data_IF_236769419274
#
_entry.id   IF_236769419274
#
_cell.length_a   1.000
_cell.length_b   1.000
_cell.length_c   1.000
_cell.angle_alpha   90.00
_cell.angle_beta   90.00
_cell.angle_gamma   90.00
#
_symmetry.space_group_name_H-M   'P 1'
#
loop_
_entity.id
_entity.type
_entity.pdbx_description
1 polymer ?
#
# COMPACT_ATOMS: atom_id res chain seq x y z
N UNK A 1 -57.34 2.30 32.34
CA UNK A 1 -55.89 3.42 31.88
C UNK A 1 -55.61 2.10 31.32
N UNK A 2 -55.04 2.94 29.88
CA UNK A 2 -53.95 2.14 28.89
C UNK A 2 -53.02 2.59 28.85
N UNK A 3 -51.93 2.10 28.64
CA UNK A 3 -50.37 2.25 28.86
C UNK A 3 -50.38 2.46 27.31
N UNK A 4 -49.74 3.60 26.82
CA UNK A 4 -49.27 3.61 25.59
C UNK A 4 -47.71 3.28 25.40
N UNK A 5 -47.28 2.30 25.04
CA UNK A 5 -45.31 2.49 25.08
C UNK A 5 -45.30 3.35 23.71
N UNK A 6 -44.35 4.07 23.54
CA UNK A 6 -43.86 4.70 22.65
C UNK A 6 -42.42 3.95 22.24
N UNK A 7 -42.15 3.24 21.32
CA UNK A 7 -41.24 2.78 20.76
C UNK A 7 -40.08 3.38 20.18
N UNK A 8 -39.18 3.73 20.90
CA UNK A 8 -38.34 4.88 20.36
C UNK A 8 -37.34 4.38 19.62
N UNK A 9 -37.69 4.49 17.96
CA UNK A 9 -36.98 4.01 16.71
C UNK A 9 -35.36 4.85 16.81
N UNK A 10 -34.42 4.02 17.15
CA UNK A 10 -32.91 4.55 17.44
C UNK A 10 -32.58 4.87 15.38
N UNK A 11 -32.38 5.43 15.03
CA UNK A 11 -32.43 6.23 13.67
C UNK A 11 -30.94 6.30 13.50
N UNK A 12 -29.86 5.10 13.42
CA UNK A 12 -28.34 5.03 12.98
C UNK A 12 -27.72 6.19 11.93
N UNK A 13 -26.58 6.80 12.43
CA UNK A 13 -26.72 7.94 10.45
C UNK A 13 -25.86 7.29 9.39
N UNK A 14 -26.89 7.62 8.52
CA UNK A 14 -26.15 6.42 7.45
C UNK A 14 -25.11 7.13 6.99
N UNK A 15 -24.84 8.01 7.06
CA UNK A 15 -23.67 9.53 6.70
C UNK A 15 -22.59 8.68 6.40
N UNK A 16 -21.98 7.55 7.39
CA UNK A 16 -20.70 7.27 7.17
C UNK A 16 -20.06 6.20 6.22
N UNK A 17 -21.73 5.30 6.07
CA UNK A 17 -20.83 4.56 4.60
C UNK A 17 -20.67 5.32 3.28
N UNK A 18 -21.83 6.37 3.08
CA UNK A 18 -21.76 6.96 1.49
C UNK A 18 -20.05 7.63 1.58
N UNK A 19 -19.37 8.52 2.61
CA UNK A 19 -18.52 8.97 2.45
C UNK A 19 -16.95 7.87 2.28
N UNK A 20 -16.87 6.54 2.66
CA UNK A 20 -16.21 5.79 2.78
C UNK A 20 -16.27 5.09 0.90
N UNK A 21 -17.26 5.54 0.94
CA UNK A 21 -17.84 4.81 -0.79
C UNK A 21 -16.67 5.56 -1.34
N UNK A 22 -16.57 6.64 -1.36
CA UNK A 22 -15.65 7.80 -2.38
C UNK A 22 -14.40 7.74 -1.94
N UNK A 23 -13.61 7.28 -0.95
CA UNK A 23 -12.39 6.90 -0.66
C UNK A 23 -11.76 5.65 -1.41
N UNK A 24 -12.67 4.84 -1.45
CA UNK A 24 -12.21 3.32 -2.22
C UNK A 24 -12.60 3.26 -3.52
N UNK A 25 -11.82 2.57 -4.57
CA UNK A 25 -12.22 2.06 -5.73
C UNK A 25 -12.35 0.83 -5.97
N UNK A 26 -13.44 0.32 -6.42
CA UNK A 26 -13.82 -1.59 -6.41
C UNK A 26 -13.02 -1.77 -7.91
N UNK A 27 -12.62 -3.37 -7.34
CA UNK A 27 -11.57 -4.04 -8.77
C UNK A 27 -12.34 -5.10 -8.48
N UNK A 28 -12.97 -5.30 -9.59
CA UNK A 28 -13.32 -7.05 -9.83
C UNK A 28 -12.75 -7.92 -9.50
N UNK A 29 -11.28 -7.86 -9.52
CA UNK A 29 -9.99 -9.09 -9.56
C UNK A 29 -10.24 -9.50 -10.54
N UNK A 30 -9.91 -10.88 -10.70
CA UNK A 30 -9.63 -12.08 -11.99
C UNK A 30 -8.23 -12.60 -11.59
N UNK A 31 -8.02 -13.97 -12.87
CA UNK A 31 -6.70 -14.18 -13.17
C UNK A 31 -5.97 -13.31 -13.56
N UNK A 32 -4.95 -12.90 -12.84
CA UNK A 32 -3.18 -11.70 -13.23
C UNK A 32 -2.48 -12.49 -13.31
N UNK A 33 -1.72 -12.23 -14.55
CA UNK A 33 -0.20 -12.58 -14.61
C UNK A 33 0.55 -11.92 -13.82
N UNK A 34 1.16 -11.50 -12.79
CA UNK A 34 1.84 -11.29 -11.74
C UNK A 34 3.36 -11.01 -12.62
N UNK A 35 3.81 -10.34 -12.20
CA UNK A 35 5.70 -10.26 -12.69
C UNK A 35 6.69 -10.98 -11.53
N UNK A 36 5.89 -11.37 -10.69
CA UNK A 36 6.08 -12.76 -9.56
C UNK A 36 5.65 -13.74 -10.02
N UNK A 37 6.13 -15.01 -10.72
CA UNK A 37 6.09 -16.16 -10.83
C UNK A 37 6.38 -16.77 -9.95
N UNK A 38 5.34 -17.76 -9.00
CA UNK A 38 5.26 -18.76 -8.11
C UNK A 38 5.14 -19.86 -8.79
N UNK A 39 5.98 -20.64 -8.95
CA UNK A 39 5.71 -21.88 -9.59
C UNK A 39 4.91 -22.93 -9.46
N UNK A 40 4.01 -22.48 -8.33
CA UNK A 40 2.13 -22.77 -8.65
C UNK A 40 1.44 -22.67 -9.08
N UNK A 41 1.64 -20.92 -10.14
CA UNK A 41 0.99 -20.33 -10.60
C UNK A 41 1.18 -19.39 -11.75
N UNK A 42 1.57 -21.11 -12.97
CA UNK A 42 2.08 -20.83 -14.58
C UNK A 42 0.80 -19.91 -14.70
N UNK A 43 -0.46 -20.41 -14.43
CA UNK A 43 -1.67 -19.56 -15.09
C UNK A 43 -1.64 -18.36 -14.68
N UNK A 44 -1.41 -17.84 -13.62
CA UNK A 44 -1.48 -16.54 -13.16
C UNK A 44 -2.44 -16.64 -11.78
N UNK A 45 -2.11 -15.51 -11.49
CA UNK A 45 -2.63 -15.55 -9.97
C UNK A 45 -4.40 -15.32 -9.64
N UNK A 46 -4.95 -15.88 -8.73
CA UNK A 46 -6.37 -15.39 -8.59
C UNK A 46 -6.80 -14.46 -7.75
N UNK A 47 -7.22 -13.10 -8.37
CA UNK A 47 -6.97 -12.26 -7.58
C UNK A 47 -9.08 -12.11 -6.69
N UNK A 48 -9.11 -11.87 -5.82
CA UNK A 48 -10.64 -11.85 -5.15
C UNK A 48 -10.82 -9.94 -5.41
N UNK A 49 -12.53 -10.23 -5.72
CA UNK A 49 -12.86 -8.55 -5.74
C UNK A 49 -12.27 -7.68 -4.84
N UNK A 50 -12.05 -6.83 -4.97
CA UNK A 50 -11.56 -6.22 -3.74
C UNK A 50 -11.69 -4.51 -3.67
N UNK A 51 -11.74 -3.80 -2.91
CA UNK A 51 -11.91 -2.21 -2.86
C UNK A 51 -10.17 -1.56 -2.41
N UNK A 52 -9.86 -1.04 -3.51
CA UNK A 52 -8.37 0.09 -3.20
C UNK A 52 -8.21 1.55 -2.83
N UNK A 53 -7.91 2.00 -1.82
CA UNK A 53 -7.82 3.37 -1.50
C UNK A 53 -7.85 4.17 -2.42
N UNK A 54 -7.92 5.22 -3.05
CA UNK A 54 -7.88 5.71 -4.28
C UNK A 54 -6.23 6.59 -4.61
N UNK A 55 -5.88 6.74 -3.41
CA UNK A 55 -4.95 7.65 -3.16
C UNK A 55 -4.21 7.25 -1.52
N UNK A 56 -2.76 7.31 -1.89
CA UNK A 56 -1.63 6.62 -0.15
C UNK A 56 -2.87 8.00 0.59
N UNK A 57 -2.28 6.97 1.99
CA UNK A 57 -2.96 7.77 3.29
C UNK A 57 -2.35 9.30 3.64
N UNK A 58 -2.80 10.15 3.79
CA UNK A 58 -1.76 11.34 3.76
C UNK A 58 -1.42 11.65 5.25
N UNK A 59 -0.96 12.51 5.69
CA UNK A 59 -0.68 12.88 6.40
C UNK A 59 -1.43 13.98 8.02
N UNK A 60 -2.41 14.48 6.88
CA UNK A 60 -3.50 14.59 8.37
C UNK A 60 -4.22 13.75 8.35
N UNK A 61 -4.46 12.60 7.89
CA UNK A 61 -5.10 11.14 7.80
C UNK A 61 -4.69 10.25 8.94
N UNK A 62 -3.21 10.41 8.90
CA UNK A 62 -2.60 9.61 10.04
C UNK A 62 -2.58 9.74 10.94
N UNK A 63 -2.28 11.44 11.40
CA UNK A 63 -2.16 12.43 12.57
C UNK A 63 -3.79 12.38 13.42
N UNK A 64 -4.50 12.22 12.67
CA UNK A 64 -5.98 12.07 13.28
C UNK A 64 -5.91 10.24 13.54
N UNK A 65 -5.30 9.70 13.35
CA UNK A 65 -4.98 8.25 13.55
C UNK A 65 -3.96 8.27 14.90
N UNK A 66 -3.05 8.89 15.38
CA UNK A 66 -2.23 8.92 16.01
C UNK A 66 -2.90 9.44 16.94
N UNK A 67 -3.67 10.44 16.90
CA UNK A 67 -4.24 11.41 18.31
C UNK A 67 -5.37 10.20 18.83
N UNK A 68 -6.13 9.64 17.88
CA UNK A 68 -6.59 8.72 18.40
C UNK A 68 -6.46 7.10 19.17
N UNK A 69 -5.02 6.99 19.04
CA UNK A 69 -4.02 5.93 19.11
C UNK A 69 -2.76 6.34 19.46
N UNK A 70 -2.76 6.33 20.77
CA UNK A 70 -1.55 7.18 21.22
C UNK A 70 -0.26 6.28 21.43
N UNK A 71 -0.81 4.90 21.46
CA UNK A 71 0.83 4.10 21.37
C UNK A 71 1.29 3.68 20.08
N UNK A 72 0.51 4.55 18.88
CA UNK A 72 1.17 4.80 17.83
C UNK A 72 2.16 6.24 17.72
N UNK A 73 2.23 7.10 18.58
CA UNK A 73 3.08 8.37 18.83
C UNK A 73 4.11 8.45 18.35
N UNK A 74 5.15 8.83 18.13
CA UNK A 74 6.66 8.53 17.77
C UNK A 74 7.16 8.68 18.57
N UNK A 75 7.08 8.97 19.83
CA UNK A 75 7.52 9.49 21.18
C UNK A 75 7.29 8.06 22.42
N UNK A 76 6.22 7.25 22.12
CA UNK A 76 5.27 6.13 22.95
C UNK A 76 5.77 4.98 22.10
N UNK A 77 5.66 4.98 20.64
CA UNK A 77 5.75 3.62 19.59
C UNK A 77 6.54 2.29 20.34
N UNK A 78 6.51 1.09 20.40
CA UNK A 78 7.70 0.50 20.87
C UNK A 78 8.66 0.05 19.99
N UNK A 79 9.52 0.25 20.38
CA UNK A 79 11.16 -0.01 18.83
C UNK A 79 11.12 -1.28 18.12
N UNK A 80 10.46 -2.27 18.81
CA UNK A 80 10.02 -3.62 18.27
C UNK A 80 9.42 -3.05 16.66
N UNK A 81 8.14 -2.04 16.72
CA UNK A 81 7.12 -1.90 15.93
C UNK A 81 7.70 -0.63 14.94
N UNK A 82 8.83 0.10 15.43
CA UNK A 82 9.06 1.11 14.63
C UNK A 82 10.84 2.10 15.15
N UNK A 83 10.91 1.79 14.01
CA UNK A 83 12.72 2.18 14.07
C UNK A 83 12.95 3.75 14.64
N UNK A 84 14.04 4.46 14.93
CA UNK A 84 14.06 6.03 15.59
C UNK A 84 13.69 7.23 14.21
N UNK A 85 13.67 6.78 13.29
CA UNK A 85 13.16 7.80 12.54
C UNK A 85 11.85 8.03 11.84
N UNK A 86 11.02 6.71 12.76
CA UNK A 86 9.71 6.72 12.55
C UNK A 86 8.54 8.38 12.84
N UNK A 87 8.08 9.10 11.91
CA UNK A 87 7.29 10.17 11.86
C UNK A 87 8.60 11.35 12.20
N UNK A 88 9.82 11.10 12.29
CA UNK A 88 10.89 11.92 12.58
C UNK A 88 10.84 13.46 11.26
N UNK A 89 10.26 13.56 10.46
CA UNK A 89 10.10 14.49 9.66
C UNK A 89 8.43 14.98 10.42
N UNK A 90 7.88 14.92 11.34
CA UNK A 90 6.58 15.82 11.84
C UNK A 90 7.67 16.49 12.92
N UNK A 91 6.97 17.76 13.22
CA UNK A 91 7.27 18.61 14.40
C UNK A 91 6.99 18.08 15.95
N UNK A 92 6.10 17.61 15.89
CA UNK A 92 5.81 16.37 17.54
C UNK A 92 5.35 14.96 17.31
N UNK A 93 4.89 14.62 18.21
CA UNK A 93 4.50 13.33 18.50
C UNK A 93 2.97 13.67 17.70
N UNK A 94 2.31 14.22 17.93
CA UNK A 94 0.92 15.11 17.10
C UNK A 94 0.74 16.58 16.52
N UNK A 95 1.87 16.80 15.87
CA UNK A 95 2.50 17.94 15.06
C UNK A 95 3.00 17.76 13.77
N UNK A 96 2.13 18.55 12.42
CA UNK A 96 3.14 17.77 11.39
C UNK A 96 3.98 18.78 10.93
N UNK A 97 4.06 20.38 11.38
CA UNK A 97 5.21 20.82 10.68
C UNK A 97 5.45 20.91 9.28
N UNK A 98 6.31 22.28 9.29
CA UNK A 98 6.62 22.35 7.75
C UNK A 98 7.26 21.56 6.83
N UNK A 99 7.90 20.56 7.64
CA UNK A 99 8.00 19.50 6.48
C UNK A 99 7.00 17.90 6.43
N UNK A 100 5.77 18.07 6.58
CA UNK A 100 4.65 17.19 6.54
C UNK A 100 3.83 17.76 6.34
N UNK A 101 3.22 18.27 4.91
CA UNK A 101 1.82 18.81 4.66
C UNK A 101 1.42 17.77 4.98
N UNK A 102 0.06 18.49 5.18
CA UNK A 102 -1.11 17.87 5.75
C UNK A 102 -1.75 17.04 4.39
N UNK A 103 -1.26 17.36 3.13
CA UNK A 103 -1.94 16.66 2.02
C UNK A 103 -1.26 15.62 1.37
N UNK A 104 -0.10 15.93 1.98
CA UNK A 104 1.34 15.03 1.15
C UNK A 104 0.85 13.70 2.03
N UNK A 105 1.85 12.84 1.43
CA UNK A 105 1.75 10.70 1.64
C UNK A 105 1.62 11.06 2.81
N UNK A 106 1.76 10.32 3.53
CA UNK A 106 2.24 10.05 5.27
C UNK A 106 3.72 8.63 4.79
N UNK A 107 5.46 9.34 4.79
CA UNK A 107 5.79 8.68 4.59
C UNK A 107 6.49 8.33 6.40
N UNK A 108 8.02 7.42 6.18
CA UNK A 108 9.04 7.14 7.58
C UNK A 108 7.56 6.91 8.78
N UNK A 109 6.83 5.76 8.12
CA UNK A 109 5.67 4.96 9.11
C UNK A 109 6.36 3.49 8.49
N UNK A 110 6.40 2.61 9.54
CA UNK A 110 6.41 1.65 9.57
C UNK A 110 5.60 0.30 8.73
N UNK A 111 5.56 -1.02 8.28
CA UNK A 111 4.82 -1.92 8.23
C UNK A 111 3.42 -1.86 9.02
N UNK A 112 3.95 -2.11 10.61
CA UNK A 112 2.87 -2.39 11.81
C UNK A 112 2.31 -1.13 12.18
N UNK A 113 2.59 0.35 12.22
CA UNK A 113 1.50 1.18 12.09
C UNK A 113 0.66 1.55 10.54
N UNK A 114 1.20 1.25 9.16
CA UNK A 114 0.22 0.71 8.76
C UNK A 114 -0.63 0.37 8.41
N UNK A 115 -0.56 -1.10 9.16
CA UNK A 115 -1.51 -2.21 8.95
C UNK A 115 -2.22 -1.58 10.15
N UNK A 116 -1.91 -1.25 11.31
CA UNK A 116 -2.67 -0.55 12.67
C UNK A 116 -3.68 0.65 11.61
N UNK A 117 -3.33 1.03 11.57
CA UNK A 117 -4.18 2.35 10.56
C UNK A 117 -4.83 1.52 9.76
N UNK A 118 -4.73 1.07 8.74
CA UNK A 118 -5.96 0.22 8.32
C UNK A 118 -6.98 -0.44 8.92
N UNK A 119 -6.23 -1.40 9.73
CA UNK A 119 -7.58 -2.11 11.09
C UNK A 119 -8.33 -1.15 11.67
N UNK A 120 -7.50 0.02 12.00
CA UNK A 120 -8.29 0.94 12.57
C UNK A 120 -9.80 1.36 12.27
N UNK A 121 -9.61 1.30 10.50
CA UNK A 121 -10.74 1.82 9.73
C UNK A 121 -11.62 0.41 9.15
N UNK A 122 -11.11 -0.40 9.53
CA UNK A 122 -11.74 -1.77 8.75
C UNK A 122 -11.67 -1.85 7.73
N UNK A 123 -10.27 -1.89 7.67
CA UNK A 123 -9.88 -2.55 6.29
C UNK A 123 -8.54 -3.31 6.72
N UNK A 124 -7.84 -3.36 5.61
CA UNK A 124 -5.99 -4.02 5.51
C UNK A 124 -5.55 -3.56 4.39
N UNK A 125 -3.65 -3.88 4.62
CA UNK A 125 -2.88 -3.87 3.86
C UNK A 125 -3.84 -4.37 2.34
N UNK A 126 -2.84 -3.90 1.24
CA UNK A 126 -3.37 -4.78 0.25
C UNK A 126 -2.24 -5.79 -0.10
N UNK A 127 -2.60 -7.04 -0.36
CA UNK A 127 -2.09 -7.75 -1.11
C UNK A 127 -0.88 -7.49 -2.10
N UNK A 128 0.13 -8.00 -2.31
CA UNK A 128 1.47 -7.39 -3.72
C UNK A 128 0.39 -7.82 -5.10
N UNK A 129 -0.10 -8.91 -5.29
CA UNK A 129 -0.70 -8.78 -6.36
C UNK A 129 -1.90 -7.99 -6.56
N UNK A 130 -3.02 -8.05 -5.60
CA UNK A 130 -3.74 -6.76 -5.32
C UNK A 130 -3.34 -5.59 -6.10
N UNK A 131 -2.15 -5.15 -5.28
CA UNK A 131 -1.24 -3.55 -5.44
C UNK A 131 -1.07 -3.87 -6.96
N UNK A 132 -0.10 -4.61 -7.58
CA UNK A 132 0.09 -4.64 -8.97
C UNK A 132 -0.71 -4.81 -9.69
N UNK A 133 -2.10 -5.67 -9.70
CA UNK A 133 -2.85 -5.58 -10.30
C UNK A 133 -3.44 -4.12 -10.83
N UNK A 134 -3.89 -3.53 -9.31
CA UNK A 134 -4.07 -1.75 -9.76
C UNK A 134 -3.08 -1.05 -10.75
N UNK A 135 -1.62 -1.42 -10.04
CA UNK A 135 -0.48 -0.86 -10.89
C UNK A 135 -0.16 -0.74 -12.45
N UNK A 136 -1.13 -1.72 -12.97
CA UNK A 136 -0.89 -2.59 -13.97
C UNK A 136 -1.59 -1.69 -15.10
N UNK A 137 -2.22 -0.63 -14.25
CA UNK A 137 -3.24 0.28 -15.40
C UNK A 137 -2.60 1.30 -15.75
N UNK A 138 -2.95 2.13 -16.84
CA UNK A 138 -2.98 3.75 -17.23
C UNK A 138 -3.96 4.52 -17.48
N UNK A 139 -4.46 5.15 -17.66
CA UNK A 139 -5.06 6.12 -17.50
C UNK A 139 -6.61 5.81 -18.63
N UNK A 140 -6.44 4.64 -19.19
CA UNK A 140 -7.29 4.27 -20.39
C UNK A 140 -7.62 2.53 -20.21
N UNK A 141 -6.09 1.74 -19.91
CA UNK A 141 -5.98 0.64 -20.50
C UNK A 141 -6.22 0.17 -18.96
N UNK A 142 -6.65 -1.21 -18.43
CA UNK A 142 -6.40 -1.79 -17.43
C UNK A 142 -5.36 -2.50 -17.06
N UNK A 143 -5.06 -2.94 -18.35
CA UNK A 143 -3.40 -3.08 -18.56
C UNK A 143 -2.05 -2.94 -19.66
N UNK A 144 -1.39 -1.70 -19.10
CA UNK A 144 -0.69 -1.31 -20.21
C UNK A 144 0.58 -1.90 -20.01
N UNK A 145 0.77 -2.87 -19.26
CA UNK A 145 2.52 -3.15 -18.96
C UNK A 145 3.18 -3.71 -20.08
N UNK A 146 2.61 -3.51 -21.29
CA UNK A 146 2.58 -4.05 -22.59
C UNK A 146 3.18 -2.67 -23.27
N UNK A 147 2.69 -0.91 -22.61
CA UNK A 147 3.37 -0.17 -23.78
C UNK A 147 4.43 0.56 -23.53
N UNK A 148 5.56 0.65 -23.94
CA UNK A 148 7.00 1.12 -23.70
C UNK A 148 6.75 2.43 -23.32
N UNK A 149 5.95 3.29 -23.89
CA UNK A 149 5.78 4.97 -23.49
C UNK A 149 5.36 4.78 -21.76
N UNK A 150 4.18 4.08 -21.45
CA UNK A 150 3.94 3.86 -20.08
C UNK A 150 4.98 3.41 -19.27
N UNK A 151 6.02 1.97 -19.65
CA UNK A 151 7.42 1.84 -18.49
C UNK A 151 8.05 3.04 -19.02
N UNK A 152 8.56 3.14 -19.90
CA UNK A 152 9.29 5.01 -20.11
C UNK A 152 8.95 5.55 -19.09
N UNK A 153 7.54 6.37 -18.44
CA UNK A 153 7.17 7.32 -17.72
C UNK A 153 7.50 6.60 -16.48
N UNK A 154 7.24 5.36 -16.23
CA UNK A 154 7.19 5.01 -14.72
C UNK A 154 9.06 4.79 -14.14
N UNK A 155 10.08 4.50 -15.41
CA UNK A 155 11.47 4.59 -15.25
C UNK A 155 11.68 5.94 -15.03
N UNK A 156 11.45 7.00 -15.49
CA UNK A 156 11.74 8.36 -15.19
C UNK A 156 11.08 8.49 -14.36
N UNK A 157 10.16 8.23 -13.26
CA UNK A 157 9.70 8.43 -12.12
C UNK A 157 10.90 8.21 -11.29
N UNK A 158 11.33 6.60 -11.33
CA UNK A 158 12.78 5.88 -10.73
C UNK A 158 13.88 6.95 -10.46
N UNK A 159 13.99 7.58 -11.52
CA UNK A 159 15.09 8.59 -12.53
C UNK A 159 15.28 9.34 -11.18
N UNK A 160 14.39 10.09 -10.43
CA UNK A 160 14.03 11.47 -10.01
C UNK A 160 14.61 11.43 -8.32
N UNK A 161 15.53 12.08 -7.78
CA UNK A 161 16.59 12.15 -6.73
C UNK A 161 15.60 12.14 -5.54
N UNK A 162 15.44 11.36 -4.98
CA UNK A 162 14.58 10.52 -3.39
C UNK A 162 15.08 11.80 -2.48
N UNK A 163 15.69 12.63 -2.49
CA UNK A 163 15.73 14.06 -1.69
C UNK A 163 14.53 15.24 -1.99
N UNK A 164 13.68 15.05 -3.14
CA UNK A 164 12.81 16.05 -3.54
C UNK A 164 11.58 15.94 -2.24
N UNK A 165 10.99 17.51 -2.20
CA UNK A 165 9.87 17.24 -1.50
C UNK A 165 8.43 16.61 -2.18
N UNK A 166 8.00 15.68 -1.60
CA UNK A 166 6.66 15.03 -2.01
C UNK A 166 6.07 15.65 -2.26
N UNK A 167 4.86 15.77 -3.64
CA UNK A 167 3.93 16.66 -3.75
C UNK A 167 2.41 15.57 -2.82
N UNK A 168 1.43 16.41 -3.29
CA UNK A 168 0.12 16.43 -2.44
C UNK A 168 -0.43 15.12 -3.32
N UNK A 169 -0.79 13.97 -2.67
CA UNK A 169 -1.31 12.79 -2.72
C UNK A 169 -3.01 13.19 -3.92
N UNK A 170 -3.04 12.69 -4.61
CA UNK A 170 -4.13 12.85 -5.70
C UNK A 170 -4.16 14.03 -7.02
N UNK A 171 -3.00 14.11 -7.34
CA UNK A 171 -2.77 15.44 -8.09
C UNK A 171 -2.60 14.43 -9.39
N UNK A 172 -2.46 13.19 -9.63
CA UNK A 172 -2.15 12.12 -10.79
C UNK A 172 -3.55 12.37 -11.33
N UNK A 173 -3.58 11.80 -12.75
CA UNK A 173 -4.70 11.77 -13.23
C UNK A 173 -5.18 10.27 -12.54
N UNK A 174 -6.43 9.91 -12.48
CA UNK A 174 -7.09 8.52 -11.86
C UNK A 174 -6.57 7.22 -12.65
N UNK A 175 -6.04 6.11 -13.05
CA UNK A 175 -6.29 5.00 -13.67
C UNK A 175 -7.69 4.64 -14.37
N UNK A 176 -7.56 4.01 -14.66
CA UNK A 176 -9.12 2.83 -15.81
C UNK A 176 -9.51 2.16 -14.68
N UNK A 177 -8.82 2.47 -13.05
CA UNK A 177 -9.59 1.67 -11.95
C UNK A 177 -10.21 2.49 -11.41
N UNK A 178 -9.79 3.83 -11.23
CA UNK A 178 -10.28 5.04 -10.37
C UNK A 178 -9.28 5.29 -9.37
N UNK A 179 -8.23 4.59 -9.52
CA UNK A 179 -6.82 4.68 -8.61
C UNK A 179 -5.80 5.96 -8.81
N UNK A 180 -5.24 6.52 -8.22
CA UNK A 180 -4.68 7.71 -8.46
C UNK A 180 -3.01 7.11 -7.62
N UNK A 181 -1.78 7.94 -8.45
CA UNK A 181 -0.39 8.00 -7.84
C UNK A 181 -0.08 6.93 -7.52
N UNK A 182 -0.36 5.18 -7.96
CA UNK A 182 0.12 4.16 -7.95
C UNK A 182 1.87 4.40 -8.36
N UNK A 183 2.22 4.93 -9.27
CA UNK A 183 3.25 5.21 -9.68
C UNK A 183 3.97 6.56 -9.62
N UNK A 184 4.88 7.15 -9.79
CA UNK A 184 5.64 8.35 -9.36
C UNK A 184 5.68 9.37 -7.92
N UNK A 185 4.86 8.61 -6.92
CA UNK A 185 4.86 9.53 -5.66
C UNK A 185 5.54 9.28 -4.12
N UNK A 186 5.29 7.69 -3.90
CA UNK A 186 6.15 7.01 -2.82
C UNK A 186 5.83 5.30 -3.68
N UNK A 187 6.61 4.45 -2.65
CA UNK A 187 6.86 3.05 -2.38
C UNK A 187 5.67 3.27 -1.38
N UNK A 188 4.71 1.78 -1.42
CA UNK A 188 3.89 1.33 -0.31
C UNK A 188 3.77 0.21 -0.01
N UNK A 189 3.80 0.18 1.41
CA UNK A 189 3.68 -1.13 2.08
C UNK A 189 2.41 -1.95 1.66
N UNK A 190 3.22 -3.58 1.31
CA UNK A 190 2.19 -4.29 1.10
C UNK A 190 1.45 -5.35 2.18
N UNK A 191 1.37 -5.92 2.32
CA UNK A 191 0.58 -7.00 3.26
C UNK A 191 1.38 -8.47 3.40
N UNK A 192 1.77 -8.63 2.35
CA UNK A 192 2.73 -9.76 2.00
C UNK A 192 4.72 -9.35 1.57
N UNK A 193 4.69 -8.21 2.28
CA UNK A 193 6.04 -7.52 1.67
C UNK A 193 7.22 -8.14 1.97
N UNK A 194 6.91 -9.07 3.44
CA UNK A 194 8.64 -10.14 3.41
C UNK A 194 8.26 -11.39 2.67
N UNK A 195 7.37 -11.66 2.16
CA UNK A 195 7.18 -13.17 1.55
C UNK A 195 7.34 -13.20 -0.01
N UNK A 196 7.78 -12.04 -0.74
CA UNK A 196 7.74 -11.52 -2.01
C UNK A 196 8.79 -12.50 -2.64
N UNK A 197 9.85 -12.93 -1.86
CA UNK A 197 10.95 -13.70 -2.71
C UNK A 197 11.25 -15.20 -1.78
N UNK A 198 9.86 -15.76 -1.30
CA UNK A 198 9.86 -16.67 -0.30
C UNK A 198 9.17 -17.82 -1.22
N UNK A 199 9.74 -18.88 -1.78
CA UNK A 199 9.10 -19.84 -2.96
C UNK A 199 8.74 -20.48 -1.56
N UNK A 200 7.23 -21.05 -1.76
CA UNK A 200 6.67 -22.18 -0.70
C UNK A 200 7.40 -23.49 -0.65
N UNK A 201 8.62 -23.80 -1.02
CA UNK A 201 9.30 -25.22 -1.21
C UNK A 201 10.49 -25.10 -0.03
N UNK A 202 10.52 -23.49 0.59
CA UNK A 202 11.85 -23.30 1.74
C UNK A 202 11.44 -24.73 3.22
N UNK A 203 10.73 -25.89 2.85
CA UNK A 203 10.42 -26.61 3.80
C UNK A 203 11.85 -27.39 4.16
N UNK A 204 12.67 -27.66 3.23
CA UNK A 204 13.58 -27.94 3.06
C UNK A 204 15.21 -27.12 4.01
N UNK A 205 14.86 -26.85 4.87
CA UNK A 205 16.00 -25.74 5.84
C UNK A 205 17.40 -26.70 5.59
N UNK A 206 18.08 -25.84 5.10
CA UNK A 206 19.91 -26.59 5.16
C UNK A 206 20.83 -25.32 4.13
N UNK A 207 20.31 -24.58 3.62
CA UNK A 207 20.91 -23.80 2.75
C UNK A 207 20.93 -22.17 2.73
N UNK A 208 21.09 -21.13 3.66
CA UNK A 208 21.14 -20.14 3.80
C UNK A 208 20.79 -19.14 2.90
N UNK A 209 22.06 -19.39 1.87
CA UNK A 209 22.64 -18.84 0.36
C UNK A 209 21.20 -19.32 -1.02
N UNK A 210 20.93 -20.64 -1.23
CA UNK A 210 19.92 -21.16 -1.66
C UNK A 210 18.53 -19.83 -1.15
N UNK A 211 17.97 -19.57 -0.24
CA UNK A 211 16.74 -18.81 -0.18
C UNK A 211 17.03 -17.60 -0.71
N UNK A 212 18.24 -17.03 -1.17
CA UNK A 212 18.65 -15.59 -1.82
C UNK A 212 18.66 -15.88 -3.26
N UNK A 213 19.11 -16.99 -3.86
CA UNK A 213 18.90 -17.09 -5.36
C UNK A 213 17.83 -17.51 -5.68
N UNK A 214 17.19 -18.38 -5.16
CA UNK A 214 15.66 -18.75 -5.71
C UNK A 214 14.95 -17.82 -5.56
N UNK A 215 14.53 -16.67 -5.00
CA UNK A 215 13.75 -15.40 -5.47
C UNK A 215 14.47 -14.90 -6.58
N UNK A 216 15.73 -14.95 -6.67
CA UNK A 216 16.08 -13.62 -7.85
C UNK A 216 16.19 -14.93 -9.38
N UNK A 217 16.54 -16.36 -9.48
CA UNK A 217 15.64 -16.97 -10.37
C UNK A 217 14.45 -17.38 -10.52
N UNK A 218 13.16 -17.20 -9.88
CA UNK A 218 12.02 -16.92 -10.10
C UNK A 218 11.30 -15.45 -10.94
N UNK A 219 12.50 -14.73 -11.23
CA UNK A 219 12.45 -14.01 -12.02
C UNK A 219 12.48 -13.96 -13.14
N UNK A 220 11.59 -14.17 -14.45
CA UNK A 220 11.81 -14.63 -15.79
C UNK A 220 12.61 -13.29 -16.88
N UNK A 221 13.83 -14.43 -17.65
CA UNK A 221 14.41 -13.05 -18.20
C UNK A 221 13.50 -12.44 -19.42
N UNK A 222 12.06 -12.89 -19.49
CA UNK A 222 11.22 -12.27 -20.10
C UNK A 222 10.91 -10.84 -19.15
N UNK A 223 10.90 -10.84 -18.15
CA UNK A 223 10.18 -9.36 -17.26
C UNK A 223 11.79 -8.85 -17.03
N UNK A 224 12.80 -8.92 -17.89
CA UNK A 224 13.48 -7.39 -17.80
C UNK A 224 12.41 -5.84 -18.53
N UNK A 225 10.97 -6.28 -19.16
CA UNK A 225 10.68 -4.84 -19.41
C UNK A 225 9.51 -4.92 -18.45
N UNK A 226 9.29 -5.36 -17.28
CA UNK A 226 8.72 -5.21 -16.13
C UNK A 226 9.85 -4.62 -14.80
N UNK A 227 11.12 -3.53 -15.13
CA UNK A 227 12.21 -3.58 -14.38
C UNK A 227 11.51 -2.54 -13.39
N UNK A 228 10.46 -2.28 -13.39
CA UNK A 228 9.96 -1.03 -12.47
C UNK A 228 9.21 -2.09 -10.79
N UNK A 229 8.83 -2.74 -11.90
CA UNK A 229 8.00 -3.74 -10.43
C UNK A 229 9.36 -4.52 -10.15
N UNK A 230 10.44 -4.80 -10.44
CA UNK A 230 11.67 -5.82 -9.91
C UNK A 230 12.39 -5.00 -9.23
N UNK A 231 12.45 -3.54 -9.07
CA UNK A 231 12.64 -2.51 -8.15
C UNK A 231 11.75 -2.22 -6.99
N UNK A 232 10.66 -2.41 -7.13
CA UNK A 232 9.84 -2.41 -6.38
C UNK A 232 10.43 -3.71 -5.02
N UNK A 233 10.29 -5.41 -5.73
CA UNK A 233 10.15 -6.28 -4.96
C UNK A 233 11.60 -6.30 -4.22
N UNK A 234 12.44 -5.54 -5.11
CA UNK A 234 13.76 -5.74 -4.10
C UNK A 234 13.74 -4.96 -3.13
N UNK A 235 13.25 -3.54 -3.46
CA UNK A 235 12.97 -2.85 -2.25
C UNK A 235 12.15 -2.77 -1.08
N UNK A 236 11.11 -3.37 -1.14
CA UNK A 236 10.38 -4.05 -0.47
C UNK A 236 10.94 -5.18 0.63
N UNK A 237 11.58 -6.36 -0.46
CA UNK A 237 12.42 -7.30 0.55
C UNK A 237 13.57 -6.98 1.28
N UNK A 238 14.12 -6.29 1.07
CA UNK A 238 15.30 -5.75 2.23
C UNK A 238 14.59 -4.94 3.19
N UNK A 239 13.11 -4.67 3.60
CA UNK A 239 12.86 -4.22 4.62
C UNK A 239 12.39 -4.86 5.79
N UNK A 240 12.84 -4.25 6.76
CA UNK A 240 11.80 -5.06 7.94
C UNK A 240 10.72 -4.35 8.31
N UNK A 241 9.85 -4.91 8.99
CA UNK A 241 8.64 -4.23 9.10
C UNK A 241 8.90 -3.15 10.52
N UNK A 242 9.83 -3.16 10.92
CA UNK A 242 10.10 -1.78 11.61
C UNK A 242 10.57 -0.66 11.07
N UNK A 243 10.84 -0.74 9.81
CA UNK A 243 12.20 -0.03 8.70
C UNK A 243 10.84 1.12 8.56
N UNK A 244 10.99 2.60 8.33
CA UNK A 244 10.58 4.02 7.93
C UNK A 244 11.60 4.77 6.96
N UNK A 245 11.35 5.12 6.01
CA UNK A 245 11.89 5.60 5.14
C UNK A 245 11.24 6.81 4.57
N UNK A 246 12.36 8.04 3.79
CA UNK A 246 11.64 9.19 3.48
C UNK A 246 10.42 9.26 2.43
N UNK A 247 10.49 8.29 1.69
CA UNK A 247 9.66 7.86 0.35
C UNK A 247 8.58 6.40 0.63
N UNK A 248 8.74 6.11 1.36
CA UNK A 248 7.83 5.12 1.90
C UNK A 248 6.54 5.26 2.76
N UNK A 249 5.19 4.97 2.24
CA UNK A 249 3.83 5.26 2.81
C UNK A 249 3.28 3.86 2.74
N UNK A 250 1.62 4.04 2.55
CA UNK A 250 0.92 2.95 1.91
C UNK A 250 -0.76 3.78 1.48
N UNK A 251 -1.17 2.28 1.33
CA UNK A 251 -2.94 2.65 1.46
C UNK A 251 -3.64 1.47 1.75
N UNK A 252 -5.17 1.76 1.79
CA UNK A 252 -5.46 0.08 2.20
C UNK A 252 -6.15 -0.37 1.52
N UNK A 253 -6.62 -1.32 1.42
CA UNK A 253 -7.61 -2.45 0.50
C UNK A 253 -8.78 -2.81 1.51
N UNK A 254 -10.00 -3.22 0.58
CA UNK A 254 -10.99 -3.70 1.78
C UNK A 254 -11.48 -4.89 0.75
N UNK A 255 -11.49 -6.39 1.14
CA UNK A 255 -11.91 -7.40 0.58
C UNK A 255 -13.51 -6.90 0.22
N UNK A 256 -14.14 -7.30 -0.65
CA UNK A 256 -15.53 -7.33 -1.11
C UNK A 256 -15.81 -8.24 -0.12
N UNK A 257 -17.31 -7.63 0.39
CA UNK A 257 -18.21 -8.43 1.56
C UNK A 257 -19.02 -9.55 0.09
#
# INVERSE_FOLDING_TARGET
>A
MRRVSVLLLLVLPVAGLAAAAGLFAPLPGGTFKSALQYEDAKGGVRIAPFALMRKPVTNAEFLTFVKAHPQWQRDRVARVFAEPRYLSHWQGATELGPKAEPGQPVTWVSWFAANAYCESIGTRLPTWSEWEYAAAADETRKDARKDPAWRERILTWYSRPSNQALPRAGLQAPNAWGVQDMHGLVWEWTDDYSSLLVSGDNRNQGDADKTKFCGAGALSMDDRENYAVLMRVAMLSSLEGSDATANLGFRCARSAR
#
